data_IF_280888612496
#
_entry.id   IF_280888612496
#
_cell.length_a   1.000
_cell.length_b   1.000
_cell.length_c   1.000
_cell.angle_alpha   90.00
_cell.angle_beta   90.00
_cell.angle_gamma   90.00
#
_symmetry.space_group_name_H-M   'P 1'
#
loop_
_entity.id
_entity.type
_entity.pdbx_description
1 polymer ?
#
# COMPACT_ATOMS: atom_id res chain seq x y z
N UNK A 1 -14.40 5.20 22.36
CA UNK A 1 -13.59 5.52 21.46
C UNK A 1 -13.30 4.05 20.80
N UNK A 2 -13.48 4.05 18.90
CA UNK A 2 -13.51 2.76 18.50
C UNK A 2 -12.72 2.06 18.72
N UNK A 3 -11.19 2.22 19.41
CA UNK A 3 -9.97 0.97 19.24
C UNK A 3 -10.57 0.00 20.98
N UNK A 4 -11.29 1.13 21.63
CA UNK A 4 -11.66 0.08 23.08
C UNK A 4 -13.19 -0.60 22.61
N UNK A 5 -13.65 -0.10 22.11
CA UNK A 5 -15.12 -1.03 21.34
C UNK A 5 -14.93 -2.59 21.04
N UNK A 6 -13.26 -2.02 19.89
CA UNK A 6 -13.15 -3.42 19.37
C UNK A 6 -12.44 -4.30 20.00
N UNK A 7 -11.72 -3.90 20.89
CA UNK A 7 -10.86 -4.31 22.41
C UNK A 7 -11.73 -5.66 22.91
N UNK A 8 -12.83 -5.07 23.75
CA UNK A 8 -13.92 -5.76 24.57
C UNK A 8 -14.52 -6.40 24.00
N UNK A 9 -14.17 -6.96 22.52
CA UNK A 9 -14.89 -8.42 21.54
C UNK A 9 -13.57 -8.87 20.93
N UNK A 10 -12.98 -8.65 21.60
CA UNK A 10 -11.42 -9.61 20.83
C UNK A 10 -11.07 -9.21 19.06
N UNK A 11 -11.71 -8.08 19.08
CA UNK A 11 -11.51 -7.81 17.54
C UNK A 11 -10.36 -6.09 17.59
N UNK A 12 -9.11 -6.80 16.85
CA UNK A 12 -8.04 -5.70 16.78
C UNK A 12 -8.50 -4.73 15.35
N UNK A 13 -7.93 -3.60 15.87
CA UNK A 13 -8.16 -2.35 14.71
C UNK A 13 -6.69 -2.08 14.30
N UNK A 14 -6.23 -2.58 12.70
CA UNK A 14 -5.49 -1.92 11.90
C UNK A 14 -5.61 -0.53 11.10
N UNK A 15 -4.65 0.16 11.45
CA UNK A 15 -5.26 1.47 10.96
C UNK A 15 -4.44 1.42 9.06
N UNK A 16 -4.79 1.81 8.07
CA UNK A 16 -4.74 2.21 6.94
C UNK A 16 -4.42 3.61 6.67
N UNK A 17 -3.43 3.78 6.54
CA UNK A 17 -2.83 5.56 5.72
C UNK A 17 -1.77 5.06 4.40
N UNK A 18 -3.20 4.93 3.19
CA UNK A 18 -2.39 4.22 2.23
C UNK A 18 -1.41 5.54 1.66
N UNK A 19 -0.35 5.63 0.98
CA UNK A 19 0.64 6.05 -0.15
C UNK A 19 1.55 4.98 -0.88
N UNK A 20 1.90 5.98 -1.89
CA UNK A 20 1.65 7.26 -2.35
C UNK A 20 0.11 7.94 -3.05
N UNK A 21 -0.07 6.64 -3.28
CA UNK A 21 -1.49 6.22 -3.74
C UNK A 21 -2.36 7.11 -3.18
N UNK A 22 -3.58 7.08 -3.87
CA UNK A 22 -5.26 7.52 -2.96
C UNK A 22 -4.89 8.55 -1.97
N UNK A 23 -4.10 9.71 -1.99
CA UNK A 23 -3.77 11.08 -1.12
C UNK A 23 -4.16 12.44 -1.79
N UNK A 24 -4.97 12.48 -2.54
CA UNK A 24 -5.16 13.67 -2.86
C UNK A 24 -6.15 14.76 -1.72
N UNK A 25 -6.68 13.96 -0.67
CA UNK A 25 -7.08 14.61 0.72
C UNK A 25 -6.41 15.14 1.22
N UNK A 26 -5.29 14.82 1.16
CA UNK A 26 -4.16 15.06 2.34
C UNK A 26 -3.20 15.99 1.43
N UNK A 27 -3.23 16.57 0.31
CA UNK A 27 -2.60 18.32 -0.05
C UNK A 27 -3.39 19.11 0.04
N UNK A 28 -4.90 19.34 0.77
CA UNK A 28 -5.47 20.20 1.62
C UNK A 28 -4.93 20.84 2.53
N UNK A 29 -4.17 19.95 3.36
CA UNK A 29 -3.86 19.93 4.83
C UNK A 29 -2.30 20.62 4.60
N UNK A 30 -1.75 19.60 4.31
CA UNK A 30 -0.47 19.71 3.77
C UNK A 30 0.13 20.42 2.41
N UNK A 31 0.43 21.42 2.48
CA UNK A 31 0.57 22.26 1.41
C UNK A 31 2.38 21.22 0.93
N UNK A 32 2.48 21.32 -0.51
CA UNK A 32 3.46 20.66 -1.32
C UNK A 32 3.50 19.26 -0.72
N UNK A 33 3.08 18.63 -0.31
CA UNK A 33 2.96 16.82 -0.20
C UNK A 33 2.70 16.12 -1.36
N UNK A 34 1.93 16.64 -2.65
CA UNK A 34 1.19 16.03 -3.44
C UNK A 34 2.20 16.79 -4.72
N UNK A 35 2.35 15.64 -6.03
CA UNK A 35 2.60 16.18 -6.77
C UNK A 35 1.88 16.79 -7.52
N UNK A 36 2.74 18.14 -8.78
CA UNK A 36 1.72 19.01 -9.27
C UNK A 36 1.89 18.32 -10.35
N UNK A 37 0.86 18.61 -11.28
CA UNK A 37 0.54 17.81 -12.44
C UNK A 37 0.89 18.75 -13.34
N UNK A 38 1.48 18.43 -14.62
CA UNK A 38 1.77 19.67 -15.88
C UNK A 38 1.15 19.45 -16.99
N UNK A 39 0.65 19.95 -18.01
CA UNK A 39 0.30 19.82 -19.39
C UNK A 39 1.02 20.55 -20.33
N UNK A 40 1.90 20.04 -20.93
CA UNK A 40 3.39 20.08 -21.28
C UNK A 40 3.83 21.01 -20.88
N UNK A 41 4.71 22.76 -20.86
CA UNK A 41 5.55 23.03 -20.12
C UNK A 41 4.83 24.33 -18.51
N UNK A 42 3.52 23.87 -18.80
CA UNK A 42 2.66 24.54 -17.61
C UNK A 42 2.10 23.80 -16.54
N UNK A 43 2.20 24.00 -15.53
CA UNK A 43 1.01 23.36 -13.98
C UNK A 43 -0.13 23.23 -14.99
N UNK A 44 -1.14 21.74 -14.48
CA UNK A 44 -2.18 21.56 -15.08
C UNK A 44 -3.14 22.16 -13.85
N UNK A 45 -2.71 22.41 -12.57
CA UNK A 45 -3.27 22.97 -11.57
C UNK A 45 -4.16 21.69 -10.93
N UNK A 46 -3.93 20.24 -11.35
CA UNK A 46 -4.13 19.27 -10.84
C UNK A 46 -3.04 18.33 -10.11
N UNK A 47 -3.38 17.49 -8.88
CA UNK A 47 -1.99 16.93 -8.39
C UNK A 47 -2.21 15.52 -8.29
N UNK A 48 -0.87 14.91 -8.41
CA UNK A 48 -1.16 13.42 -8.23
C UNK A 48 -0.59 12.86 -7.08
N UNK A 49 -0.70 11.22 -7.27
CA UNK A 49 0.12 10.85 -6.29
C UNK A 49 1.69 11.86 -5.00
N UNK A 50 1.44 11.31 -3.99
CA UNK A 50 2.41 12.03 -3.05
C UNK A 50 3.78 12.11 -3.68
N UNK A 51 4.66 13.60 -3.36
CA UNK A 51 5.97 13.48 -4.64
C UNK A 51 7.27 13.28 -3.83
N UNK A 52 7.79 11.81 -4.34
CA UNK A 52 9.18 11.17 -3.55
C UNK A 52 10.01 11.87 -3.63
N UNK A 53 10.69 13.06 -4.09
CA UNK A 53 11.71 13.97 -4.68
C UNK A 53 12.23 14.68 -3.24
N UNK A 54 10.82 15.09 -2.43
CA UNK A 54 11.49 16.18 -1.61
C UNK A 54 11.37 15.25 -0.62
N UNK A 55 12.18 16.14 0.65
CA UNK A 55 12.92 15.60 1.79
C UNK A 55 11.92 15.68 2.89
N UNK A 56 10.57 17.03 2.93
CA UNK A 56 10.05 17.49 3.61
C UNK A 56 8.63 16.34 3.90
N UNK A 57 8.93 15.39 2.38
CA UNK A 57 7.54 14.31 2.47
C UNK A 57 7.72 13.79 3.31
N UNK A 58 9.28 13.01 3.17
CA UNK A 58 9.89 12.13 4.38
C UNK A 58 9.75 12.13 6.25
N UNK A 59 10.03 13.81 5.90
CA UNK A 59 9.76 14.30 7.71
C UNK A 59 8.19 14.43 8.06
N UNK A 60 7.51 14.63 7.20
CA UNK A 60 5.50 14.34 7.28
C UNK A 60 5.48 12.92 7.66
N UNK A 61 6.00 12.18 6.61
CA UNK A 61 5.40 10.96 6.91
C UNK A 61 6.58 10.14 8.51
N UNK A 62 7.65 10.79 8.66
CA UNK A 62 7.85 10.52 10.13
C UNK A 62 7.14 10.61 11.25
N UNK A 63 6.74 12.00 11.28
CA UNK A 63 5.50 12.21 12.27
C UNK A 63 4.76 11.78 12.28
N UNK A 64 3.93 11.73 11.01
CA UNK A 64 3.06 11.14 10.74
C UNK A 64 2.37 9.53 11.72
N UNK A 65 3.74 8.76 10.81
CA UNK A 65 3.80 6.99 11.47
C UNK A 65 4.38 7.20 12.73
N UNK A 66 4.62 7.95 13.41
CA UNK A 66 5.42 8.45 14.69
C UNK A 66 3.88 8.07 15.64
N UNK A 67 3.11 9.24 15.32
CA UNK A 67 1.31 9.87 15.87
C UNK A 67 0.90 7.93 15.68
N UNK A 68 0.62 7.93 14.38
CA UNK A 68 0.05 6.73 14.33
C UNK A 68 0.14 5.56 14.77
N UNK A 69 1.48 5.29 15.33
CA UNK A 69 2.22 3.84 16.06
C UNK A 69 1.83 4.25 17.45
N UNK A 70 1.17 5.72 18.05
CA UNK A 70 0.95 5.84 19.41
C UNK A 70 -0.41 5.85 19.68
N UNK A 71 -0.72 6.32 18.95
CA UNK A 71 -2.57 6.31 18.98
C UNK A 71 -2.63 4.72 19.16
N UNK A 72 -2.58 3.71 17.74
CA UNK A 72 -3.03 2.30 17.23
C UNK A 72 -1.88 1.14 18.11
N UNK A 73 -2.55 0.44 19.13
CA UNK A 73 -1.76 -0.17 19.97
C UNK A 73 -1.36 -1.80 19.17
N UNK A 74 -2.06 -1.81 17.87
CA UNK A 74 -1.94 -3.13 17.25
C UNK A 74 -0.50 -2.99 16.70
N UNK A 75 -0.28 -4.50 16.89
CA UNK A 75 1.56 -4.57 16.19
C UNK A 75 1.85 -3.94 14.53
N UNK A 76 0.63 -3.83 13.90
CA UNK A 76 0.83 -3.56 12.46
C UNK A 76 0.19 -2.54 12.21
N UNK A 77 0.45 -1.90 11.22
CA UNK A 77 -0.02 -0.59 10.33
C UNK A 77 -0.02 -1.33 8.79
N UNK A 78 -1.11 -0.44 8.53
CA UNK A 78 -0.96 -0.79 6.57
C UNK A 78 -0.60 0.25 6.23
N UNK A 79 -0.05 -0.05 5.29
CA UNK A 79 0.82 1.12 4.35
C UNK A 79 0.33 1.48 2.91
N UNK A 80 -0.49 0.23 2.70
CA UNK A 80 -1.22 0.22 1.63
C UNK A 80 -0.43 0.55 0.39
N UNK A 81 0.11 1.43 -0.55
CA UNK A 81 0.92 0.82 -2.12
C UNK A 81 0.37 0.48 -3.32
N UNK A 82 -0.98 0.93 -3.33
CA UNK A 82 -1.78 0.03 -4.73
C UNK A 82 -2.15 1.29 -5.70
N UNK A 83 -2.45 0.65 -6.88
CA UNK A 83 -2.85 1.85 -7.44
C UNK A 83 -1.92 2.86 -7.86
N UNK A 84 -1.09 3.37 -8.31
CA UNK A 84 -0.13 3.89 -7.85
C UNK A 84 -0.25 4.89 -9.90
N UNK A 85 -0.91 5.77 -9.77
CA UNK A 85 -0.94 6.48 -10.99
C UNK A 85 0.26 7.43 -11.57
N UNK A 86 1.42 6.48 -12.40
CA UNK A 86 2.62 7.43 -12.84
C UNK A 86 1.94 8.58 -13.92
N UNK A 87 1.38 8.67 -14.27
CA UNK A 87 1.13 9.75 -15.07
C UNK A 87 1.38 11.35 -14.42
N UNK A 88 1.19 11.84 -13.60
CA UNK A 88 1.12 12.85 -13.21
C UNK A 88 3.02 13.05 -12.78
N UNK A 89 3.56 12.04 -12.08
CA UNK A 89 5.01 11.80 -12.09
C UNK A 89 5.81 12.57 -13.59
N UNK A 90 4.90 11.21 -14.48
CA UNK A 90 5.69 11.11 -15.59
C UNK A 90 5.79 12.95 -15.96
N UNK A 91 4.82 13.65 -16.08
CA UNK A 91 4.52 14.92 -16.89
C UNK A 91 5.30 16.25 -15.75
N UNK A 92 5.71 15.62 -14.54
CA UNK A 92 6.43 17.11 -13.87
C UNK A 92 7.82 16.48 -13.96
N UNK A 93 8.57 18.10 -14.35
CA UNK A 93 10.08 17.85 -15.34
C UNK A 93 10.86 18.01 -13.51
N UNK A 94 10.57 18.12 -12.53
CA UNK A 94 11.27 18.27 -11.36
C UNK A 94 11.61 16.45 -11.33
N UNK A 95 10.34 16.11 -11.31
CA UNK A 95 10.31 14.53 -11.05
C UNK A 95 11.82 13.58 -12.37
N UNK A 96 11.07 14.49 -13.98
CA UNK A 96 12.16 13.67 -14.71
C UNK A 96 13.30 13.89 -14.52
N UNK A 97 13.71 15.26 -13.62
CA UNK A 97 15.03 15.37 -13.53
C UNK A 97 15.57 14.46 -12.49
N UNK A 98 15.12 14.54 -11.29
CA UNK A 98 15.41 13.52 -10.29
C UNK A 98 15.81 11.79 -11.10
N UNK A 99 14.35 11.43 -11.88
CA UNK A 99 14.51 9.87 -12.09
C UNK A 99 15.74 9.81 -13.30
N UNK A 100 16.49 10.84 -14.05
CA UNK A 100 17.77 10.87 -14.62
C UNK A 100 19.08 10.84 -13.60
N UNK A 101 19.08 11.79 -12.38
CA UNK A 101 19.63 11.48 -11.79
C UNK A 101 20.24 10.29 -10.52
N UNK A 102 19.13 9.94 -10.44
CA UNK A 102 19.09 8.24 -10.08
C UNK A 102 19.36 7.37 -10.85
N UNK A 103 19.17 7.62 -11.97
CA UNK A 103 19.79 6.28 -13.23
C UNK A 103 18.23 5.90 -13.57
N UNK A 104 17.05 6.04 -12.83
CA UNK A 104 15.87 5.13 -12.83
C UNK A 104 15.68 5.17 -14.28
N UNK A 105 15.96 6.23 -14.96
CA UNK A 105 15.09 5.95 -17.02
C UNK A 105 13.68 6.63 -16.82
N UNK A 106 13.09 6.06 -17.61
CA UNK A 106 11.55 6.24 -17.71
C UNK A 106 10.77 5.05 -16.94
N UNK A 107 11.38 4.09 -16.15
CA UNK A 107 10.54 3.07 -14.85
C UNK A 107 10.51 3.77 -13.69
N UNK A 108 8.91 4.17 -13.97
CA UNK A 108 8.61 4.92 -12.84
C UNK A 108 8.34 3.76 -11.08
N UNK A 109 8.44 2.72 -11.68
CA UNK A 109 8.17 1.53 -10.45
C UNK A 109 9.20 1.50 -9.75
N UNK A 110 10.71 2.17 -10.42
CA UNK A 110 11.92 2.28 -9.87
C UNK A 110 11.49 3.62 -8.19
N UNK A 111 11.02 4.37 -9.04
CA UNK A 111 10.49 5.56 -7.95
C UNK A 111 9.76 5.37 -7.12
N UNK A 112 8.67 4.56 -6.99
CA UNK A 112 7.51 3.83 -6.48
C UNK A 112 8.26 2.79 -5.11
N UNK A 113 9.11 2.28 -5.75
CA UNK A 113 10.04 1.38 -4.89
C UNK A 113 10.98 2.70 -4.42
N UNK A 114 11.74 3.06 -4.68
CA UNK A 114 12.50 4.32 -3.68
C UNK A 114 11.65 5.11 -2.58
N UNK A 115 10.13 5.53 -2.96
CA UNK A 115 9.51 6.07 -2.00
C UNK A 115 9.44 5.26 -0.85
N UNK A 116 8.65 3.27 -1.36
CA UNK A 116 7.79 2.74 -0.16
C UNK A 116 9.35 2.36 0.70
N UNK A 117 10.46 2.24 0.11
CA UNK A 117 11.59 1.79 0.91
C UNK A 117 11.87 2.52 2.23
N UNK A 118 12.08 3.72 1.80
CA UNK A 118 12.17 4.94 2.60
C UNK A 118 10.87 5.03 3.40
N UNK A 119 9.51 4.50 3.05
CA UNK A 119 8.61 4.93 4.08
C UNK A 119 8.77 3.17 5.08
N UNK A 120 9.26 2.26 4.36
CA UNK A 120 9.58 1.18 5.53
C UNK A 120 10.46 1.36 6.45
N UNK A 121 11.52 2.18 6.10
CA UNK A 121 12.64 2.79 7.00
C UNK A 121 12.39 3.16 8.29
N UNK A 122 11.21 4.40 7.86
CA UNK A 122 10.48 5.23 8.67
C UNK A 122 9.83 4.51 9.47
N UNK A 123 8.83 3.56 9.62
CA UNK A 123 7.89 2.31 9.80
C UNK A 123 8.48 1.81 10.83
N UNK A 124 9.83 1.07 10.29
CA UNK A 124 10.66 0.06 10.88
C UNK A 124 11.16 0.95 12.55
N UNK A 125 11.55 2.71 12.76
CA UNK A 125 11.50 2.97 13.59
C UNK A 125 10.78 2.90 14.67
N UNK A 126 9.26 2.66 14.51
CA UNK A 126 8.22 2.83 15.57
C UNK A 126 7.81 1.48 15.76
N UNK A 127 9.22 0.65 15.54
CA UNK A 127 9.27 -1.01 16.33
C UNK A 127 7.52 -1.52 15.78
N UNK A 128 6.77 -1.37 14.96
CA UNK A 128 5.47 -1.96 14.52
C UNK A 128 6.02 -2.78 13.21
N UNK A 129 5.00 -3.71 12.76
CA UNK A 129 4.90 -4.46 11.58
C UNK A 129 4.24 -3.50 10.94
N UNK A 130 4.45 -3.94 9.33
CA UNK A 130 3.44 -3.57 8.32
C UNK A 130 2.91 -4.23 7.19
N UNK A 131 1.88 -4.24 6.84
CA UNK A 131 1.57 -4.61 5.75
C UNK A 131 0.86 -3.63 4.40
N UNK A 132 1.53 -4.33 3.39
CA UNK A 132 1.46 -3.60 2.20
C UNK A 132 0.51 -4.41 1.18
N UNK A 133 -0.20 -4.03 -0.15
CA UNK A 133 -0.73 -4.36 -0.81
C UNK A 133 0.28 -5.01 -1.57
N UNK A 134 -0.21 -5.93 -2.97
CA UNK A 134 0.63 -6.81 -3.24
C UNK A 134 1.38 -5.92 -4.58
N UNK A 135 1.49 -5.02 -5.02
CA UNK A 135 2.25 -3.94 -5.95
C UNK A 135 3.45 -3.66 -5.80
N UNK A 136 3.69 -3.89 -4.19
CA UNK A 136 4.81 -3.36 -3.21
C UNK A 136 5.56 -4.65 -3.52
N UNK A 137 5.56 -5.78 -3.32
CA UNK A 137 5.85 -6.93 -3.42
C UNK A 137 6.34 -7.41 -4.77
N UNK A 138 4.73 -6.89 -6.04
CA UNK A 138 5.32 -7.08 -7.60
C UNK A 138 6.58 -6.36 -7.82
N UNK A 139 6.29 -4.86 -7.53
CA UNK A 139 7.33 -4.51 -7.67
C UNK A 139 8.96 -4.61 -7.34
N UNK A 140 8.88 -5.77 -6.76
CA UNK A 140 10.34 -5.74 -6.64
C UNK A 140 11.15 -4.99 -4.78
N UNK A 141 9.88 -4.26 -4.16
CA UNK A 141 10.74 -3.61 -3.28
C UNK A 141 10.86 -4.54 -1.95
N UNK A 142 12.66 -4.41 -1.44
CA UNK A 142 13.17 -4.71 -0.58
C UNK A 142 12.18 -4.85 0.83
N UNK A 143 12.09 -5.62 1.33
CA UNK A 143 10.34 -6.05 2.41
C UNK A 143 11.51 -7.35 3.49
N UNK A 144 10.90 -6.66 4.68
CA UNK A 144 11.43 -7.33 5.85
C UNK A 144 10.56 -8.63 6.14
N UNK A 145 11.49 -9.62 6.21
CA UNK A 145 10.63 -11.05 6.88
C UNK A 145 9.77 -11.26 7.54
N UNK A 146 9.20 -10.34 7.98
CA UNK A 146 7.85 -10.37 8.95
C UNK A 146 6.75 -9.24 8.43
N UNK A 147 7.41 -8.79 6.80
CA UNK A 147 6.12 -8.34 6.12
C UNK A 147 4.89 -8.89 5.65
N UNK A 148 3.82 -8.52 5.79
CA UNK A 148 2.55 -9.32 5.51
C UNK A 148 1.96 -8.61 4.18
N UNK A 149 2.07 -9.48 3.34
CA UNK A 149 1.98 -8.87 1.77
C UNK A 149 0.14 -9.45 1.53
N UNK A 150 -0.42 -8.49 1.17
CA UNK A 150 -2.03 -8.76 1.13
C UNK A 150 -2.63 -8.96 -0.52
N UNK A 151 -2.91 -9.69 -1.07
CA UNK A 151 -3.27 -10.53 -1.92
C UNK A 151 -5.18 -9.62 -2.73
N UNK A 152 -5.10 -8.31 -3.52
CA UNK A 152 -6.31 -8.62 -3.37
C UNK A 152 -6.54 -8.06 -5.04
N UNK A 153 -5.90 -8.73 -6.02
CA UNK A 153 -6.04 -8.57 -7.25
C UNK A 153 -7.04 -10.25 -7.90
N UNK A 154 -7.76 -9.86 -8.57
CA UNK A 154 -8.86 -11.21 -8.70
C UNK A 154 -8.40 -12.03 -9.79
N UNK A 155 -7.09 -11.58 -10.73
CA UNK A 155 -6.76 -12.21 -11.52
C UNK A 155 -5.30 -13.10 -11.43
N UNK A 156 -5.71 -14.32 -10.82
CA UNK A 156 -4.76 -15.33 -10.83
C UNK A 156 -4.00 -15.09 -8.93
N UNK A 157 -5.02 -14.68 -8.07
CA UNK A 157 -4.48 -15.20 -6.92
C UNK A 157 -4.55 -15.61 -6.62
N UNK A 158 -4.30 -17.18 -7.07
CA UNK A 158 -4.16 -18.39 -6.21
C UNK A 158 -1.92 -17.92 -6.66
N UNK A 159 -1.67 -18.15 -7.98
CA UNK A 159 -0.35 -17.70 -8.62
C UNK A 159 -0.09 -16.76 -7.08
N UNK A 160 -0.64 -15.58 -7.12
CA UNK A 160 0.63 -14.84 -6.45
C UNK A 160 0.68 -14.78 -4.92
N UNK A 161 -0.51 -15.64 -4.64
CA UNK A 161 -0.63 -16.25 -3.34
C UNK A 161 0.64 -17.25 -2.96
N UNK A 162 1.09 -17.80 -4.17
CA UNK A 162 2.33 -19.05 -3.97
C UNK A 162 3.36 -18.66 -4.19
N UNK A 163 3.24 -17.27 -5.05
CA UNK A 163 4.87 -16.33 -5.23
C UNK A 163 4.85 -16.30 -4.11
N UNK A 164 3.93 -15.24 -3.54
CA UNK A 164 4.33 -14.02 -2.44
C UNK A 164 4.77 -15.72 -0.95
N UNK A 165 4.27 -16.29 -0.85
CA UNK A 165 4.45 -17.82 0.31
C UNK A 165 5.89 -18.62 -0.27
N UNK A 166 5.90 -18.74 -1.51
CA UNK A 166 7.29 -19.00 -2.01
C UNK A 166 8.58 -17.74 -1.47
N UNK A 167 8.28 -16.88 -1.54
CA UNK A 167 9.25 -15.54 -1.19
C UNK A 167 9.45 -15.79 0.70
N UNK A 168 8.42 -16.54 1.21
CA UNK A 168 8.56 -16.09 2.82
C UNK A 168 7.96 -15.24 3.67
N UNK A 169 6.95 -15.13 2.87
CA UNK A 169 5.93 -13.89 3.89
C UNK A 169 4.76 -14.44 4.21
N UNK A 170 4.29 -13.77 4.99
CA UNK A 170 3.02 -14.14 5.67
C UNK A 170 2.38 -13.53 4.64
N UNK A 171 0.68 -14.08 4.07
CA UNK A 171 0.32 -13.17 3.18
C UNK A 171 -1.20 -13.56 3.49
N UNK A 172 -2.12 -12.63 2.86
CA UNK A 172 -3.76 -12.31 3.31
C UNK A 172 -4.40 -12.21 1.99
N UNK A 173 -5.42 -12.95 1.70
CA UNK A 173 -6.08 -12.82 0.46
C UNK A 173 -7.63 -11.95 0.79
N UNK A 174 -8.14 -11.08 -0.30
CA UNK A 174 -8.89 -10.50 -0.27
C UNK A 174 -9.56 -10.00 -1.79
N UNK A 175 -8.67 -10.80 -2.55
CA UNK A 175 -9.51 -10.82 -4.24
C UNK A 175 -10.84 -11.38 -4.38
N UNK A 176 -10.75 -12.14 -3.98
CA UNK A 176 -12.10 -13.11 -4.10
C UNK A 176 -13.78 -12.31 -3.71
N UNK A 177 -13.27 -11.65 -2.48
CA UNK A 177 -13.91 -10.82 -1.18
C UNK A 177 -14.56 -9.47 -1.22
N UNK A 178 -14.48 -8.93 -2.77
CA UNK A 178 -14.98 -7.07 -3.16
C UNK A 178 -16.24 -7.85 -2.72
N UNK A 179 -16.96 -7.04 -1.84
CA UNK A 179 -18.40 -6.91 -1.23
C UNK A 179 -19.06 -5.86 -1.93
N UNK A 180 -17.91 -4.82 -2.25
CA UNK A 180 -18.09 -3.13 -2.97
C UNK A 180 -19.08 -3.78 -4.66
N UNK A 181 -18.46 -5.06 -5.16
CA UNK A 181 -19.04 -5.54 -6.35
C UNK A 181 -20.08 -6.30 -6.25
N UNK A 182 -21.25 -5.44 -6.10
CA UNK A 182 -22.45 -5.88 -5.94
C UNK A 182 -23.40 -7.02 -7.36
N UNK A 183 -23.68 -8.18 -7.57
CA UNK A 183 -24.37 -8.50 -8.01
C UNK A 183 -25.67 -9.20 -7.92
N UNK A 184 -26.93 -9.12 -8.46
CA UNK A 184 -28.05 -9.55 -8.46
C UNK A 184 -27.72 -11.51 -8.15
N UNK A 185 -28.80 -11.68 -6.85
CA UNK A 185 -28.86 -13.15 -6.83
C UNK A 185 -28.11 -13.37 -5.52
N UNK A 186 -27.56 -14.58 -5.25
CA UNK A 186 -27.02 -15.40 -4.23
C UNK A 186 -25.49 -15.21 -4.24
N UNK A 187 -25.06 -13.90 -4.41
CA UNK A 187 -23.21 -13.48 -4.75
C UNK A 187 -22.59 -14.01 -3.41
N UNK A 188 -23.16 -14.66 -2.23
CA UNK A 188 -23.25 -15.25 -0.69
C UNK A 188 -22.10 -16.38 -1.06
N UNK A 189 -22.68 -17.26 -2.02
CA UNK A 189 -22.72 -18.32 -2.11
C UNK A 189 -20.78 -18.49 -3.29
N UNK A 190 -20.69 -17.51 -3.98
CA UNK A 190 -19.65 -17.09 -4.72
C UNK A 190 -18.28 -16.71 -3.24
N UNK A 191 -18.68 -16.53 -2.65
CA UNK A 191 -17.76 -15.57 -1.30
C UNK A 191 -17.40 -16.92 -0.64
N UNK A 192 -18.33 -17.31 -0.02
CA UNK A 192 -18.27 -19.11 0.32
C UNK A 192 -17.44 -20.43 -0.42
N UNK A 193 -17.65 -20.43 -1.18
CA UNK A 193 -17.01 -21.39 -2.09
C UNK A 193 -15.41 -20.96 -2.70
N UNK A 194 -14.64 -20.11 -1.73
CA UNK A 194 -13.04 -19.33 -1.99
C UNK A 194 -12.97 -20.47 -0.72
N UNK A 195 -11.78 -21.62 -1.35
CA UNK A 195 -11.12 -22.38 -0.76
C UNK A 195 -8.98 -21.53 -0.46
N UNK A 196 -8.98 -20.89 0.16
CA UNK A 196 -7.88 -19.89 -0.13
C UNK A 196 -6.79 -20.30 0.22
N UNK A 197 -6.43 -21.91 0.31
CA UNK A 197 -5.42 -22.42 0.26
C UNK A 197 -5.49 -23.71 -1.15
N UNK A 198 -6.21 -23.38 -1.58
CA UNK A 198 -5.87 -24.44 -3.41
C UNK A 198 -5.11 -23.29 -3.94
N UNK A 199 -4.02 -23.21 -3.65
CA UNK A 199 -2.77 -23.06 -4.93
C UNK A 199 -1.72 -23.65 -4.16
N UNK A 200 -0.28 -24.02 -4.57
CA UNK A 200 0.80 -24.40 -4.10
C UNK A 200 1.61 -23.61 -4.13
N UNK A 201 1.71 -24.43 -2.44
CA UNK A 201 2.87 -23.87 -1.96
C UNK A 201 3.06 -24.29 -0.19
N UNK A 202 4.20 -23.59 0.58
CA UNK A 202 4.52 -24.48 1.43
C UNK A 202 3.58 -23.41 2.86
N UNK A 203 3.04 -24.23 3.58
CA UNK A 203 2.07 -23.94 4.46
C UNK A 203 2.74 -22.82 6.00
N UNK A 204 2.32 -21.46 5.73
CA UNK A 204 3.45 -20.62 6.42
C UNK A 204 2.52 -19.57 6.70
N UNK A 205 1.64 -19.30 7.25
CA UNK A 205 0.56 -18.62 7.54
C UNK A 205 -0.03 -17.66 6.92
N UNK A 206 -1.53 -17.89 6.63
CA UNK A 206 -2.73 -17.51 6.26
C UNK A 206 -3.27 -16.72 7.03
N UNK A 207 -3.91 -15.34 7.02
CA UNK A 207 -4.77 -15.35 7.66
C UNK A 207 -5.98 -14.45 6.57
N UNK A 208 -7.47 -14.61 6.84
CA UNK A 208 -7.84 -14.17 6.14
C UNK A 208 -8.80 -12.71 6.54
N UNK A 209 -8.99 -11.86 5.30
CA UNK A 209 -9.29 -10.76 5.70
C UNK A 209 -10.57 -10.44 4.58
N UNK A 210 -12.04 -9.81 4.68
CA UNK A 210 -12.66 -9.66 3.93
C UNK A 210 -12.71 -8.11 3.67
N UNK A 211 -12.93 -7.42 2.41
CA UNK A 211 -13.07 -6.00 2.10
C UNK A 211 -14.23 -5.77 2.19
N UNK A 212 -14.77 -4.37 2.44
CA UNK A 212 -16.27 -3.79 2.82
C UNK A 212 -16.56 -2.84 1.81
#
# INVERSE_FOLDING_TARGET
MVIEFARLRGIRVIPEFDTPGHTQSWGKGQPGLLTPCYSGSKPSGTFGPVNPILNTTYDFMSQLFKEISLVFPDAYVHLGGDEVDFTCWKSNPDIQKFMEQQGFGQDFTKLESFYIQRLLDIVTTTQKGYMIWQEVFDNGVKLKPDTVVHVWMDNGSDKEMAKVTAGGYTTILSAPWYLDYISIGQDWQKYYKVEPLNFNGQFVFLKIIVLS
#
